data_IF_886087904245
#
_entry.id   IF_886087904245
#
_cell.length_a   1.000
_cell.length_b   1.000
_cell.length_c   1.000
_cell.angle_alpha   90.00
_cell.angle_beta   90.00
_cell.angle_gamma   90.00
#
_symmetry.space_group_name_H-M   'P 1'
#
loop_
_entity.id
_entity.type
_entity.pdbx_description
1 polymer ?
#
# COMPACT_ATOMS: atom_id res chain seq x y z
N UNK A 1 -18.05 6.09 -26.70
CA UNK A 1 -16.67 5.71 -26.76
C UNK A 1 -16.20 5.81 -27.85
N UNK A 2 -15.18 6.38 -28.15
CA UNK A 2 -14.35 6.28 -29.14
C UNK A 2 -13.37 5.23 -29.09
N UNK A 3 -13.07 3.97 -30.36
CA UNK A 3 -12.43 2.84 -30.20
C UNK A 3 -10.91 3.35 -29.98
N UNK A 4 -10.19 4.84 -29.81
CA UNK A 4 -8.78 5.12 -29.78
C UNK A 4 -8.75 5.05 -28.51
N UNK A 5 -9.46 5.85 -27.64
CA UNK A 5 -9.24 6.31 -26.21
C UNK A 5 -9.17 5.06 -25.56
N UNK A 6 -10.17 3.79 -25.72
CA UNK A 6 -9.81 2.61 -25.18
C UNK A 6 -8.82 1.62 -25.37
N UNK A 7 -8.25 1.65 -26.15
CA UNK A 7 -7.33 1.05 -26.55
C UNK A 7 -5.44 2.04 -25.72
N UNK A 8 -5.54 3.31 -25.94
CA UNK A 8 -4.74 4.16 -25.78
C UNK A 8 -4.51 4.44 -23.84
N UNK A 9 -5.95 4.41 -23.53
CA UNK A 9 -5.86 4.39 -21.83
C UNK A 9 -6.04 2.52 -21.07
N UNK A 10 -7.35 2.45 -21.65
CA UNK A 10 -7.15 0.85 -21.05
C UNK A 10 -6.78 -0.01 -21.26
N UNK A 11 -6.12 -0.93 -22.40
CA UNK A 11 -5.63 -1.78 -22.77
C UNK A 11 -4.52 -1.53 -22.57
N UNK A 12 -3.59 -0.30 -22.44
CA UNK A 12 -2.40 -0.01 -21.99
C UNK A 12 -2.17 -0.05 -19.93
N UNK A 13 -3.40 -0.03 -19.55
CA UNK A 13 -3.54 0.03 -17.89
C UNK A 13 -3.71 -1.44 -17.44
N UNK A 14 -4.16 -2.06 -18.17
CA UNK A 14 -4.37 -3.60 -17.96
C UNK A 14 -3.07 -4.75 -18.74
N UNK A 15 -1.95 -3.78 -19.34
CA UNK A 15 -0.63 -4.63 -19.70
C UNK A 15 0.17 -4.25 -18.71
N UNK A 16 0.07 -2.47 -17.90
CA UNK A 16 0.93 -2.65 -16.71
C UNK A 16 0.58 -3.41 -15.74
N UNK A 17 -0.91 -3.66 -15.75
CA UNK A 17 -1.13 -4.54 -14.45
C UNK A 17 -0.55 -5.63 -14.14
N UNK A 18 -0.09 -6.32 -15.77
CA UNK A 18 0.43 -7.93 -16.14
C UNK A 18 1.92 -7.48 -15.32
N UNK A 19 2.32 -6.33 -16.03
CA UNK A 19 3.85 -6.54 -15.89
C UNK A 19 4.26 -6.41 -14.13
N UNK A 20 3.00 -5.86 -13.71
CA UNK A 20 3.48 -5.46 -11.87
C UNK A 20 3.32 -7.04 -11.49
N UNK A 21 2.20 -7.21 -12.03
CA UNK A 21 1.34 -8.93 -11.27
C UNK A 21 2.88 -9.82 -11.57
N UNK A 22 2.84 -9.93 -12.72
CA UNK A 22 5.07 -10.26 -13.32
C UNK A 22 5.38 -10.57 -12.25
N UNK A 23 6.00 -8.83 -12.00
CA UNK A 23 7.03 -8.50 -10.53
C UNK A 23 6.86 -9.59 -9.72
N UNK A 24 5.52 -9.57 -9.01
CA UNK A 24 5.28 -9.93 -7.65
C UNK A 24 5.32 -11.45 -7.75
N UNK A 25 5.33 -11.92 -8.80
CA UNK A 25 5.81 -13.50 -8.82
C UNK A 25 7.10 -13.23 -9.21
N UNK A 26 7.57 -13.42 -9.76
CA UNK A 26 8.91 -13.31 -10.03
C UNK A 26 9.60 -13.21 -8.38
N UNK A 27 9.58 -12.26 -7.69
CA UNK A 27 10.28 -12.09 -6.49
C UNK A 27 9.89 -12.96 -5.29
N UNK A 28 8.45 -13.67 -5.51
CA UNK A 28 8.16 -14.81 -4.73
C UNK A 28 8.78 -15.63 -5.09
N UNK A 29 9.12 -16.07 -6.36
CA UNK A 29 9.58 -17.13 -7.13
C UNK A 29 11.07 -17.22 -6.25
N UNK A 30 11.94 -16.25 -6.97
CA UNK A 30 13.01 -15.57 -6.02
C UNK A 30 13.50 -16.29 -4.20
N UNK A 31 12.01 -16.56 -4.18
CA UNK A 31 12.20 -16.81 -2.05
C UNK A 31 11.95 -15.71 -1.40
N UNK A 32 11.19 -14.66 -1.79
CA UNK A 32 10.87 -13.54 -0.92
C UNK A 32 9.71 -14.55 -0.58
N UNK A 33 9.30 -13.96 1.08
CA UNK A 33 8.18 -14.80 1.41
C UNK A 33 6.95 -13.64 1.56
N UNK A 34 7.18 -12.19 2.20
CA UNK A 34 6.83 -11.04 1.99
C UNK A 34 7.36 -9.73 1.71
N UNK A 35 6.47 -8.94 1.16
CA UNK A 35 7.04 -7.82 0.81
C UNK A 35 6.63 -6.54 1.89
N UNK A 36 7.55 -5.79 2.22
CA UNK A 36 7.07 -4.74 3.76
C UNK A 36 6.86 -3.34 2.79
N UNK A 37 6.28 -2.78 2.84
CA UNK A 37 6.08 -1.16 2.96
C UNK A 37 5.75 -0.41 4.05
N UNK A 38 5.70 0.89 3.75
CA UNK A 38 4.37 1.99 4.63
C UNK A 38 3.28 1.82 4.19
N UNK A 39 2.25 1.58 5.18
CA UNK A 39 0.82 1.91 4.14
C UNK A 39 0.45 2.63 3.63
N UNK A 40 1.09 3.85 4.15
CA UNK A 40 0.20 4.97 3.51
C UNK A 40 2.05 6.25 3.68
N UNK A 41 2.04 6.94 2.85
CA UNK A 41 3.57 7.85 2.89
C UNK A 41 3.24 9.05 3.92
N UNK A 42 2.45 9.35 4.75
CA UNK A 42 2.51 10.40 5.62
C UNK A 42 1.46 9.97 6.58
N UNK A 43 1.68 10.38 7.69
CA UNK A 43 0.51 9.84 9.14
C UNK A 43 -1.14 10.17 8.35
N UNK A 44 -1.86 10.27 9.30
CA UNK A 44 -3.09 10.90 9.01
C UNK A 44 -3.31 12.69 8.17
N UNK A 45 -3.35 13.04 7.55
CA UNK A 45 -3.97 14.60 7.37
C UNK A 45 -4.99 15.30 7.87
N UNK A 46 -4.90 16.36 8.27
CA UNK A 46 -6.38 17.08 9.02
C UNK A 46 -7.69 17.21 7.99
N UNK A 47 -8.39 17.18 7.72
CA UNK A 47 -9.59 17.32 7.13
C UNK A 47 -9.67 18.41 5.99
N UNK A 48 -10.00 18.22 5.03
CA UNK A 48 -10.05 19.46 4.39
C UNK A 48 -7.99 19.72 3.62
N UNK A 49 -7.73 19.06 4.35
CA UNK A 49 -5.56 19.49 3.43
C UNK A 49 -5.87 18.94 2.21
N UNK A 50 -5.99 18.06 1.41
CA UNK A 50 -6.31 17.76 0.23
C UNK A 50 -7.07 17.83 -0.86
N UNK A 51 -8.06 18.42 0.14
CA UNK A 51 -9.90 19.02 -0.83
C UNK A 51 -9.51 19.44 -2.35
N UNK A 52 -8.24 19.85 -2.17
CA UNK A 52 -8.53 21.54 -3.27
C UNK A 52 -7.79 20.87 -4.63
N UNK A 53 -7.05 19.70 -4.22
CA UNK A 53 -6.25 18.60 -5.27
C UNK A 53 -6.59 17.35 -5.32
N UNK A 54 -7.77 16.96 -6.22
CA UNK A 54 -7.62 15.72 -6.43
C UNK A 54 -6.24 14.55 -6.44
N UNK A 55 -5.38 14.96 -6.92
CA UNK A 55 -4.12 14.21 -7.46
C UNK A 55 -3.24 14.22 -5.64
N UNK A 56 -3.98 15.09 -4.68
CA UNK A 56 -2.89 14.89 -3.65
C UNK A 56 -3.68 13.59 -2.80
N UNK A 57 -4.97 13.50 -3.08
CA UNK A 57 -5.61 12.68 -2.57
C UNK A 57 -5.31 10.88 -2.87
N UNK A 58 -4.95 10.91 -4.22
CA UNK A 58 -4.44 9.99 -4.91
C UNK A 58 -3.41 9.48 -4.40
N UNK A 59 -2.42 10.30 -4.24
CA UNK A 59 -0.93 9.60 -3.70
C UNK A 59 -1.05 8.88 -1.92
N UNK A 60 -2.23 9.43 -1.81
CA UNK A 60 -2.40 8.72 -0.45
C UNK A 60 -2.63 7.07 -0.72
N UNK A 61 -2.59 6.73 -1.41
CA UNK A 61 -2.94 5.24 -2.10
C UNK A 61 -1.77 4.77 -2.75
N UNK A 62 -0.62 5.64 -3.07
CA UNK A 62 0.24 4.92 -3.25
C UNK A 62 1.35 3.93 -3.08
N UNK A 63 1.05 3.40 -1.98
CA UNK A 63 1.92 2.02 -1.72
C UNK A 63 0.31 1.01 -1.23
N UNK A 64 -0.72 1.30 -1.18
CA UNK A 64 -1.90 0.42 -0.97
C UNK A 64 -2.40 0.02 -2.21
N UNK A 65 -2.66 0.55 -3.16
CA UNK A 65 -3.38 0.50 -4.84
C UNK A 65 -2.56 -0.59 -5.48
N UNK A 66 -1.25 -1.01 -5.27
CA UNK A 66 -0.29 -2.01 -5.95
C UNK A 66 -1.03 -3.64 -5.58
N UNK A 67 -1.18 -3.92 -4.26
CA UNK A 67 -1.77 -4.90 -3.66
C UNK A 67 -2.92 -5.32 -4.31
N UNK A 68 -4.00 -4.22 -4.47
CA UNK A 68 -5.41 -4.19 -5.83
C UNK A 68 -5.16 -5.06 -6.54
N UNK A 69 -4.05 -3.98 -7.34
CA UNK A 69 -4.34 -4.68 -8.99
C UNK A 69 -3.19 -5.22 -9.03
N UNK A 70 -2.39 -6.34 -8.07
CA UNK A 70 -2.04 -7.44 -8.28
C UNK A 70 -2.40 -8.81 -7.78
N UNK A 71 -3.49 -8.43 -6.69
CA UNK A 71 -4.81 -9.31 -6.20
C UNK A 71 -3.93 -9.85 -5.31
N UNK A 72 -3.13 -9.33 -4.77
CA UNK A 72 -2.14 -10.42 -3.66
C UNK A 72 -2.88 -10.14 -2.34
N UNK A 73 -3.05 -10.98 -0.75
CA UNK A 73 -2.95 -10.37 0.30
C UNK A 73 -2.36 -9.62 0.81
N UNK A 74 -2.94 -8.23 1.41
CA UNK A 74 -2.17 -7.57 2.45
C UNK A 74 -2.59 -7.11 3.62
N UNK A 75 -2.14 -6.62 4.43
CA UNK A 75 -2.11 -6.44 6.18
C UNK A 75 -1.16 -5.34 6.46
N UNK A 76 -2.27 -4.31 6.75
CA UNK A 76 -1.44 -3.10 7.73
C UNK A 76 -1.67 -3.05 9.11
N UNK A 77 -0.59 -3.20 10.15
CA UNK A 77 -0.40 -3.30 11.31
C UNK A 77 0.36 -1.93 11.73
N UNK A 78 0.43 -2.10 12.92
CA UNK A 78 0.62 -0.50 13.76
C UNK A 78 2.04 -1.06 13.89
N UNK A 79 2.72 0.04 13.12
CA UNK A 79 4.65 -0.16 13.71
C UNK A 79 5.10 1.26 14.14
N UNK A 80 4.44 2.15 15.13
CA UNK A 80 4.60 3.18 16.17
C UNK A 80 3.65 4.73 15.62
N UNK A 81 4.55 5.53 16.62
CA UNK A 81 3.80 6.77 15.75
C UNK A 81 4.99 8.11 15.23
N UNK A 82 4.06 8.45 14.59
CA UNK A 82 5.04 10.30 14.08
C UNK A 82 5.30 10.69 15.37
N UNK A 83 6.13 11.89 15.16
CA UNK A 83 6.36 12.75 16.37
C UNK A 83 5.02 13.38 15.24
N UNK A 84 4.23 14.52 16.78
CA UNK A 84 3.82 15.68 15.54
C UNK A 84 4.04 17.02 16.24
N UNK A 85 4.72 17.84 15.91
CA UNK A 85 5.18 19.08 15.80
C UNK A 85 4.15 20.35 16.18
N UNK A 86 4.32 20.34 17.80
CA UNK A 86 3.35 21.74 18.34
C UNK A 86 3.69 21.63 19.60
N UNK A 87 3.16 22.89 20.41
CA UNK A 87 3.51 23.37 21.91
C UNK A 87 2.52 23.69 22.36
N UNK A 88 1.98 22.87 23.38
CA UNK A 88 2.50 21.59 24.12
C UNK A 88 2.48 20.25 23.24
N UNK A 89 3.36 19.88 23.16
CA UNK A 89 3.75 18.25 22.38
C UNK A 89 2.11 17.32 22.47
N UNK A 90 1.32 16.93 21.11
CA UNK A 90 0.07 16.07 21.34
C UNK A 90 0.52 14.87 21.00
N UNK A 91 -0.62 14.03 21.15
CA UNK A 91 -0.25 12.68 20.98
C UNK A 91 0.23 11.94 19.60
N UNK A 92 1.29 11.55 19.42
CA UNK A 92 1.57 11.37 18.11
C UNK A 92 0.49 10.61 17.10
N UNK A 93 1.01 10.46 15.69
CA UNK A 93 0.03 9.64 14.87
C UNK A 93 0.23 8.35 14.90
N UNK A 94 -0.62 7.43 14.55
CA UNK A 94 0.00 6.11 14.44
C UNK A 94 0.69 5.65 12.49
N UNK A 95 1.60 5.34 12.86
CA UNK A 95 2.26 4.79 11.57
C UNK A 95 2.11 3.31 11.24
N UNK A 96 1.37 3.12 9.84
CA UNK A 96 1.02 2.00 9.62
C UNK A 96 2.55 0.98 8.72
N UNK A 97 2.90 -0.05 8.96
CA UNK A 97 3.39 -1.40 8.10
C UNK A 97 2.57 -2.12 7.70
N UNK A 98 2.39 -2.14 6.19
CA UNK A 98 1.97 -2.70 4.80
C UNK A 98 2.61 -4.34 5.00
N UNK A 99 2.12 -5.31 4.80
CA UNK A 99 2.77 -6.35 4.47
C UNK A 99 1.98 -7.17 3.41
N UNK A 100 2.61 -7.59 2.49
CA UNK A 100 2.03 -8.34 1.00
C UNK A 100 2.68 -9.80 0.71
N UNK A 101 1.70 -10.78 0.55
CA UNK A 101 2.16 -12.49 0.71
C UNK A 101 1.48 -12.41 -0.35
N UNK A 102 2.33 -13.80 -1.07
CA UNK A 102 1.63 -14.70 -2.11
C UNK A 102 0.61 -14.94 -1.99
N UNK A 103 -0.47 -15.23 -3.24
CA UNK A 103 -2.09 -15.36 -3.54
C UNK A 103 -2.06 -16.38 -2.32
N UNK A 104 -3.14 -16.49 -1.51
CA UNK A 104 -3.19 -17.85 -0.50
C UNK A 104 -2.30 -17.91 0.76
N UNK A 105 -1.41 -16.88 0.81
CA UNK A 105 -0.65 -17.08 1.98
C UNK A 105 -1.55 -16.12 3.30
N UNK A 106 -2.57 -15.74 3.73
CA UNK A 106 -2.54 -14.97 4.43
C UNK A 106 -2.83 -15.18 5.45
N UNK A 107 -2.60 -16.46 5.88
CA UNK A 107 -1.78 -16.89 7.64
C UNK A 107 -0.56 -16.67 7.62
N UNK A 108 0.48 -16.40 6.56
CA UNK A 108 1.86 -16.32 7.18
C UNK A 108 1.39 -14.58 7.26
N UNK A 109 0.70 -13.95 6.87
CA UNK A 109 0.65 -12.47 7.07
C UNK A 109 0.01 -12.67 8.63
N UNK A 110 -0.90 -12.78 9.08
CA UNK A 110 -1.45 -13.29 10.48
C UNK A 110 0.21 -13.36 11.17
N UNK A 111 0.67 -14.59 10.75
CA UNK A 111 2.35 -15.31 11.62
C UNK A 111 2.79 -13.42 11.42
N UNK A 112 3.27 -13.57 10.90
CA UNK A 112 4.26 -11.92 11.14
C UNK A 112 3.44 -11.05 11.94
N UNK A 113 2.58 -10.54 11.69
CA UNK A 113 1.67 -9.30 12.60
C UNK A 113 1.86 -9.81 13.87
N UNK A 114 1.44 -10.69 14.71
CA UNK A 114 1.23 -11.50 15.68
C UNK A 114 2.91 -11.06 16.29
N UNK A 115 4.00 -11.95 15.39
CA UNK A 115 5.11 -11.56 16.40
C UNK A 115 5.62 -10.60 16.48
N UNK A 116 5.32 -9.35 15.29
CA UNK A 116 5.52 -7.80 15.03
C UNK A 116 4.62 -7.00 16.20
N UNK A 117 3.98 -7.26 16.62
CA UNK A 117 2.87 -6.72 17.75
C UNK A 117 3.67 -7.05 19.19
N UNK A 118 3.92 -8.26 19.56
CA UNK A 118 4.71 -8.53 20.57
C UNK A 118 6.42 -8.22 20.77
N UNK A 119 6.87 -7.10 19.58
CA UNK A 119 8.65 -6.50 19.69
C UNK A 119 8.11 -5.78 20.34
#
# INVERSE_FOLDING_TARGET
>A
LSAGYYDAYYNRAVMVRKLIADDFKKNFAEGVHAIATPTTPTPAFKIGEKSNNPLQMYLADIFTVTANIVGVPAISIPSGFAEQKGNPPTSGLPIGLQLQAYWGCETLLFEIGKKFEKM
#
